data_IF_864915807142
#
_entry.id   IF_864915807142
#
_cell.length_a   1.000
_cell.length_b   1.000
_cell.length_c   1.000
_cell.angle_alpha   90.00
_cell.angle_beta   90.00
_cell.angle_gamma   90.00
#
_symmetry.space_group_name_H-M   'P 1'
#
loop_
_entity.id
_entity.type
_entity.pdbx_description
1 polymer ?
#
# COMPACT_ATOMS: atom_id res chain seq x y z
N UNK A 1 -1.61 -13.42 -0.56
CA UNK A 1 -1.66 -13.15 -1.40
C UNK A 1 -1.75 -13.98 -2.54
N UNK A 2 -2.44 -13.40 -3.50
CA UNK A 2 -2.55 -14.17 -5.16
C UNK A 2 -0.75 -13.95 -5.89
N UNK A 3 -0.45 -14.70 -6.22
CA UNK A 3 1.04 -14.35 -7.44
C UNK A 3 0.64 -15.32 -8.81
N UNK A 4 0.95 -14.52 -9.71
CA UNK A 4 0.72 -15.06 -10.84
C UNK A 4 2.22 -15.12 -11.94
N UNK A 5 2.59 -16.04 -12.58
CA UNK A 5 3.66 -16.01 -13.61
C UNK A 5 3.50 -16.42 -14.99
N UNK A 6 3.39 -15.99 -15.96
CA UNK A 6 3.41 -16.47 -17.14
C UNK A 6 4.21 -16.42 -17.75
N UNK A 7 5.42 -17.56 -18.61
CA UNK A 7 6.59 -17.80 -19.00
C UNK A 7 6.20 -18.14 -21.09
N UNK A 8 7.47 -17.68 -21.64
CA UNK A 8 7.33 -18.12 -23.13
C UNK A 8 8.61 -18.15 -23.73
N UNK A 9 8.82 -19.72 -23.97
CA UNK A 9 9.93 -20.19 -24.86
C UNK A 9 9.90 -19.66 -26.38
N UNK A 10 11.02 -18.96 -26.52
CA UNK A 10 11.52 -18.52 -27.98
C UNK A 10 13.09 -19.71 -28.33
N UNK A 11 12.95 -19.94 -29.53
CA UNK A 11 14.03 -20.92 -29.81
C UNK A 11 14.78 -19.95 -31.07
N UNK A 12 15.68 -19.65 -31.07
CA UNK A 12 16.41 -18.73 -31.56
C UNK A 12 17.41 -19.00 -32.53
N UNK A 13 17.10 -20.42 -32.86
CA UNK A 13 18.13 -21.55 -33.86
C UNK A 13 18.65 -22.24 -33.03
N UNK A 14 19.61 -23.32 -34.05
CA UNK A 14 20.06 -24.68 -33.54
C UNK A 14 20.67 -24.84 -32.20
N UNK A 15 20.95 -23.09 -31.20
CA UNK A 15 21.40 -23.14 -30.08
C UNK A 15 21.25 -22.41 -28.89
N UNK A 16 20.59 -21.78 -29.17
CA UNK A 16 19.87 -20.56 -29.16
C UNK A 16 18.26 -20.15 -27.98
N UNK A 17 18.27 -20.63 -27.02
CA UNK A 17 16.69 -20.15 -26.21
C UNK A 17 16.58 -19.18 -25.49
N UNK A 18 15.52 -18.36 -25.45
CA UNK A 18 15.16 -16.77 -25.05
C UNK A 18 13.95 -17.40 -24.13
N UNK A 19 13.95 -17.30 -23.39
CA UNK A 19 12.71 -17.08 -22.56
C UNK A 19 12.52 -15.70 -22.03
N UNK A 20 11.26 -15.25 -22.19
CA UNK A 20 10.49 -13.99 -21.58
C UNK A 20 9.45 -14.61 -20.21
N UNK A 21 9.83 -13.68 -19.08
CA UNK A 21 8.48 -14.00 -18.43
C UNK A 21 7.96 -12.52 -17.99
N UNK A 22 6.72 -12.47 -17.78
CA UNK A 22 5.98 -11.28 -16.71
C UNK A 22 5.39 -12.23 -15.49
N UNK A 23 6.24 -11.57 -14.57
CA UNK A 23 5.70 -12.29 -13.00
C UNK A 23 4.75 -11.07 -12.07
N UNK A 24 3.20 -10.88 -11.88
CA UNK A 24 2.92 -10.77 -11.21
C UNK A 24 2.64 -10.83 -9.76
N UNK A 25 2.67 -9.63 -8.81
CA UNK A 25 2.41 -10.31 -7.33
C UNK A 25 1.36 -9.37 -7.40
N UNK A 26 0.71 -10.67 -6.03
CA UNK A 26 -0.78 -9.60 -5.80
C UNK A 26 -2.12 -9.07 -6.77
N UNK A 27 -2.37 -10.47 -7.27
CA UNK A 27 -3.12 -10.27 -8.60
C UNK A 27 -4.35 -9.77 -8.13
N UNK A 28 -5.09 -10.34 -7.05
CA UNK A 28 -6.02 -9.52 -6.67
C UNK A 28 -5.94 -7.91 -5.60
N UNK A 29 -4.96 -6.99 -5.85
CA UNK A 29 -4.79 -6.30 -4.90
C UNK A 29 -4.98 -5.97 -4.03
N UNK A 30 -5.26 -7.19 -3.27
CA UNK A 30 -5.71 -7.41 -1.76
C UNK A 30 -4.73 -6.78 -0.92
N UNK A 31 -5.30 -5.60 -0.21
CA UNK A 31 -4.80 -4.91 0.78
C UNK A 31 -4.94 -5.16 2.52
N UNK A 32 -4.15 -6.76 2.41
CA UNK A 32 -4.11 -7.39 3.86
C UNK A 32 -3.87 -6.51 4.84
N UNK A 33 -4.30 -6.23 6.24
CA UNK A 33 -3.48 -5.63 6.87
C UNK A 33 -2.64 -6.55 7.90
N UNK A 34 -1.40 -5.92 8.25
CA UNK A 34 0.08 -6.46 9.05
C UNK A 34 0.12 -5.86 10.10
N UNK A 35 -0.60 -4.64 10.31
CA UNK A 35 -0.43 -4.31 11.64
C UNK A 35 -1.61 -3.06 11.61
N UNK A 36 -1.57 -2.70 12.89
CA UNK A 36 -2.31 -1.93 13.35
C UNK A 36 -2.45 -1.09 14.38
N UNK A 37 -3.22 -0.33 14.77
CA UNK A 37 -2.84 0.59 15.40
C UNK A 37 -3.52 0.47 16.83
N UNK A 38 -2.25 0.62 18.47
CA UNK A 38 -2.73 -0.41 19.32
C UNK A 38 -3.96 0.33 19.89
N UNK A 39 -3.99 1.43 19.97
CA UNK A 39 -5.42 1.74 20.66
C UNK A 39 -6.37 1.35 20.46
N UNK A 40 -6.91 1.09 19.01
CA UNK A 40 -8.39 0.93 18.13
C UNK A 40 -8.04 -0.46 17.61
N UNK A 41 -6.89 -1.02 17.69
CA UNK A 41 -7.20 -2.02 16.70
C UNK A 41 -7.31 -1.98 15.43
N UNK A 42 -7.50 -0.70 14.77
CA UNK A 42 -7.65 -1.04 13.23
C UNK A 42 -6.42 -0.10 12.58
N UNK A 43 -6.53 -0.46 11.75
CA UNK A 43 -4.98 0.08 10.32
C UNK A 43 -5.40 1.52 10.35
N UNK A 44 -6.29 1.86 10.31
CA UNK A 44 -7.17 2.89 9.26
C UNK A 44 -7.69 3.75 10.09
N UNK A 45 -7.93 3.72 11.60
CA UNK A 45 -7.83 4.80 12.94
C UNK A 45 -7.13 4.74 14.06
N UNK A 46 -6.23 5.32 14.54
CA UNK A 46 -5.63 5.44 15.91
C UNK A 46 -6.54 6.00 16.96
N UNK A 47 -7.65 6.36 16.75
CA UNK A 47 -8.56 7.09 18.03
C UNK A 47 -8.24 8.12 18.29
N UNK A 48 -6.90 9.33 17.85
CA UNK A 48 -7.06 10.26 18.46
C UNK A 48 -8.29 11.28 18.56
N UNK A 49 -8.80 11.46 16.88
CA UNK A 49 -9.96 12.52 16.87
C UNK A 49 -11.35 11.98 17.60
N UNK A 50 -11.50 10.84 18.14
CA UNK A 50 -12.29 10.46 18.87
C UNK A 50 -12.24 10.53 20.62
N UNK A 51 -10.62 10.52 20.81
CA UNK A 51 -10.20 10.87 22.26
C UNK A 51 -10.79 12.18 22.46
N UNK A 52 -10.69 12.52 24.03
CA UNK A 52 -11.25 13.96 24.88
C UNK A 52 -9.78 14.80 24.22
N UNK A 53 -8.30 14.56 23.87
CA UNK A 53 -7.52 15.50 24.18
C UNK A 53 -7.32 16.10 22.15
N UNK A 54 -8.31 14.74 21.21
CA UNK A 54 -8.35 15.71 20.23
C UNK A 54 -9.30 16.42 19.85
N UNK A 55 -10.73 16.10 20.51
CA UNK A 55 -11.88 16.67 20.77
C UNK A 55 -11.64 18.70 21.08
N UNK A 56 -10.56 18.15 22.38
CA UNK A 56 -10.36 19.68 23.04
C UNK A 56 -9.85 20.32 21.61
N UNK A 57 -8.76 19.95 21.09
CA UNK A 57 -7.91 20.18 19.68
C UNK A 57 -8.65 20.75 18.46
N UNK A 58 -9.37 19.75 18.06
CA UNK A 58 -10.48 20.20 17.40
C UNK A 58 -11.34 21.66 17.78
N UNK A 59 -12.05 21.77 18.99
CA UNK A 59 -12.74 23.03 19.18
C UNK A 59 -11.80 23.93 19.17
N UNK A 60 -10.55 23.92 20.16
CA UNK A 60 -9.68 25.03 19.67
C UNK A 60 -9.25 25.43 18.13
N UNK A 61 -9.39 24.24 17.54
CA UNK A 61 -8.65 25.06 16.11
C UNK A 61 -9.86 25.51 15.25
N UNK A 62 -11.40 25.49 15.56
CA UNK A 62 -12.82 25.55 15.22
C UNK A 62 -13.17 26.89 15.82
N UNK A 63 -12.71 27.17 16.85
CA UNK A 63 -12.44 28.48 17.70
C UNK A 63 -11.51 29.49 17.42
N UNK A 64 -10.64 29.64 16.06
CA UNK A 64 -9.66 30.29 16.05
C UNK A 64 -9.88 30.43 14.39
N UNK A 65 -9.15 31.57 14.03
CA UNK A 65 -8.90 31.85 12.70
C UNK A 65 -8.44 30.52 11.89
N UNK A 66 -8.29 29.49 12.07
CA UNK A 66 -7.29 28.64 11.10
C UNK A 66 -9.01 27.71 10.76
N UNK A 67 -8.64 26.83 9.50
CA UNK A 67 -9.37 26.02 8.77
C UNK A 67 -9.52 24.84 9.42
N UNK A 68 -10.56 24.32 10.11
CA UNK A 68 -10.21 23.08 10.62
C UNK A 68 -10.78 22.02 9.46
N UNK A 69 -11.14 22.45 8.05
CA UNK A 69 -10.88 21.41 7.44
C UNK A 69 -9.54 21.61 6.66
N UNK A 70 -8.80 21.90 7.51
CA UNK A 70 -7.21 21.90 6.72
C UNK A 70 -6.60 21.16 7.92
N UNK A 71 -6.62 20.94 8.75
CA UNK A 71 -6.36 20.39 9.94
C UNK A 71 -6.69 18.68 9.74
N UNK A 72 -8.01 18.46 9.37
CA UNK A 72 -8.76 17.48 9.11
C UNK A 72 -7.95 16.35 8.25
N UNK A 73 -7.70 17.30 6.96
CA UNK A 73 -7.29 16.91 5.71
C UNK A 73 -5.43 16.35 5.97
N UNK A 74 -4.87 17.56 7.37
CA UNK A 74 -3.36 17.19 7.28
C UNK A 74 -3.28 16.02 7.82
N UNK A 75 -3.90 15.85 9.23
CA UNK A 75 -4.39 14.23 10.14
C UNK A 75 -4.38 13.31 9.09
N UNK A 76 -5.92 13.33 8.35
CA UNK A 76 -6.04 12.28 7.56
C UNK A 76 -4.92 11.49 6.89
N UNK A 77 -3.98 12.71 6.17
CA UNK A 77 -2.63 12.06 5.59
C UNK A 77 -1.46 11.44 6.42
N UNK A 78 -1.26 12.08 7.35
CA UNK A 78 -0.59 11.74 9.24
C UNK A 78 -1.25 9.97 9.05
N UNK A 79 -2.66 9.55 9.40
CA UNK A 79 -2.66 8.84 9.69
C UNK A 79 -2.71 7.49 8.71
N UNK A 80 -2.49 7.91 6.61
CA UNK A 80 -2.16 6.65 6.05
C UNK A 80 -0.67 6.19 6.27
N UNK A 81 -0.84 4.84 6.46
CA UNK A 81 0.21 4.07 7.24
C UNK A 81 0.65 2.64 6.13
N UNK A 82 1.43 3.01 5.76
CA UNK A 82 1.72 1.87 4.81
C UNK A 82 2.49 0.95 5.06
N UNK A 83 3.00 1.17 6.06
CA UNK A 83 3.55 0.03 7.00
C UNK A 83 2.86 -0.98 7.74
N UNK A 84 1.25 -1.30 7.54
CA UNK A 84 0.31 -1.68 8.13
C UNK A 84 -0.21 -2.55 7.35
N UNK A 85 0.11 -2.36 5.95
CA UNK A 85 -0.47 -3.42 4.49
C UNK A 85 1.02 -4.00 3.93
N UNK A 86 0.49 -4.95 3.75
CA UNK A 86 1.39 -6.11 3.09
C UNK A 86 1.53 -5.36 1.52
N UNK A 87 2.53 -5.58 1.03
CA UNK A 87 3.66 -4.69 -0.21
C UNK A 87 1.93 -4.98 -1.06
N UNK A 88 1.90 -3.28 -1.95
CA UNK A 88 1.16 -3.35 -3.42
C UNK A 88 1.54 -4.00 -4.22
N UNK A 89 0.32 -4.34 -5.39
CA UNK A 89 0.86 -5.07 -6.02
C UNK A 89 2.32 -4.69 -7.29
N UNK A 90 2.97 -5.87 -7.64
CA UNK A 90 3.89 -5.32 -8.22
C UNK A 90 4.07 -6.11 -9.98
N UNK A 91 4.91 -5.70 -10.53
CA UNK A 91 4.64 -6.64 -12.10
C UNK A 91 6.17 -6.26 -12.46
N UNK A 92 7.06 -7.50 -12.60
CA UNK A 92 8.35 -7.47 -13.51
C UNK A 92 7.83 -8.21 -14.57
N UNK A 93 8.63 -7.79 -15.43
CA UNK A 93 9.19 -8.36 -16.57
C UNK A 93 10.58 -8.42 -16.86
N UNK A 94 10.78 -9.87 -17.70
CA UNK A 94 12.35 -10.28 -17.57
C UNK A 94 12.86 -11.07 -19.06
N UNK A 95 13.62 -11.45 -19.02
CA UNK A 95 14.36 -12.66 -20.21
C UNK A 95 15.00 -12.86 -19.39
N UNK A 96 15.78 -14.54 -19.93
CA UNK A 96 17.13 -14.68 -20.04
C UNK A 96 17.50 -15.77 -20.84
N UNK A 97 18.58 -15.74 -21.31
CA UNK A 97 18.43 -15.99 -22.32
C UNK A 97 19.72 -17.43 -21.83
N UNK A 98 19.45 -18.87 -23.32
CA UNK A 98 20.14 -19.88 -22.69
C UNK A 98 21.06 -20.33 -24.00
N UNK A 99 22.15 -21.25 -23.94
CA UNK A 99 23.19 -20.82 -25.23
C UNK A 99 23.55 -22.80 -24.86
#
# INVERSE_FOLDING_TARGET
TLNLRIDKDFDLGNRLGLNVFLRVSNVLDRRNIIGVYSATGSADDDGFLRSSRGQDQIENIAGSNRSLESYLVSYQWALINPDFYSLPRRMFVGAYLSF
#
